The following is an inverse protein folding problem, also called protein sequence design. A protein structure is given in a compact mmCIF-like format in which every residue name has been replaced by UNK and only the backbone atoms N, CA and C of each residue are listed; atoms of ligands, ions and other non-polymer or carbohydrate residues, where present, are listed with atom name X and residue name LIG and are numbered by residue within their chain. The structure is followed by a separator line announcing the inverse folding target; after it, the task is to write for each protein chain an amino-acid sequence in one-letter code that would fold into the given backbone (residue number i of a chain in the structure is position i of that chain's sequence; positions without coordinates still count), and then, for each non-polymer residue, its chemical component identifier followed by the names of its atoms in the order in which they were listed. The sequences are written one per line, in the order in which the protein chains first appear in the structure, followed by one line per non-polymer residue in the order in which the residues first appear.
data_IF_152652481333
#
_entry.id   IF_152652481333
#
_cell.length_a   1.000
_cell.length_b   1.000
_cell.length_c   1.000
_cell.angle_alpha   90.00
_cell.angle_beta   90.00
_cell.angle_gamma   90.00
#
_symmetry.space_group_name_H-M   'P 1'
#
loop_
_entity.id
_entity.type
_entity.pdbx_description
1 polymer ?
#
# COMPACT_ATOMS: atom_id res chain seq x y z
N UNK A 1 10.82 -13.41 -8.32
CA UNK A 1 10.72 -12.07 -7.36
C UNK A 1 11.22 -13.03 -6.04
N UNK A 2 12.54 -12.25 -5.32
CA UNK A 2 13.00 -12.79 -4.37
C UNK A 2 12.63 -11.74 -3.38
N UNK A 3 12.44 -11.64 -1.88
CA UNK A 3 13.01 -10.37 -1.48
C UNK A 3 13.67 -10.97 -0.24
N UNK A 4 14.93 -10.43 0.10
CA UNK A 4 15.90 -10.75 1.23
C UNK A 4 15.45 -10.09 2.42
N UNK A 5 14.76 -10.29 3.43
CA UNK A 5 14.63 -9.52 5.44
C UNK A 5 16.18 -9.52 6.32
N UNK A 6 16.51 -8.22 6.37
CA UNK A 6 17.51 -8.15 7.45
C UNK A 6 17.21 -7.91 8.04
N UNK A 7 18.41 -7.11 9.22
CA UNK A 7 18.05 -7.34 10.24
C UNK A 7 19.09 -5.93 10.95
N UNK A 8 19.04 -5.02 10.55
CA UNK A 8 20.54 -3.64 10.48
C UNK A 8 20.44 -3.35 11.97
N UNK A 9 19.74 -3.54 13.25
CA UNK A 9 19.95 -3.11 13.92
C UNK A 9 18.31 -2.47 15.15
N UNK A 10 18.87 -2.55 16.25
CA UNK A 10 17.24 -2.06 17.22
C UNK A 10 16.42 -2.36 17.00
N UNK A 11 15.58 -1.83 16.44
CA UNK A 11 13.80 -2.84 16.02
C UNK A 11 13.96 -2.56 14.63
N UNK A 12 14.62 -2.28 13.93
CA UNK A 12 14.71 -2.42 12.07
C UNK A 12 14.61 -3.77 11.82
N UNK A 13 13.55 -3.85 10.70
CA UNK A 13 13.48 -4.74 9.70
C UNK A 13 13.77 -4.16 8.35
N UNK A 14 14.09 -4.72 7.45
CA UNK A 14 14.19 -4.03 6.16
C UNK A 14 14.22 -5.53 4.89
N UNK A 15 13.27 -4.38 3.52
CA UNK A 15 13.07 -5.51 2.61
C UNK A 15 13.78 -5.05 1.69
N UNK A 16 14.31 -6.20 1.01
CA UNK A 16 15.48 -6.01 -0.08
C UNK A 16 15.07 -6.23 -1.30
N UNK A 17 14.46 -5.56 -2.30
CA UNK A 17 14.15 -6.53 -3.56
C UNK A 17 14.47 -5.53 -5.01
N UNK A 18 15.26 -6.13 -5.81
CA UNK A 18 16.22 -5.37 -7.24
C UNK A 18 16.91 -4.13 -6.64
N UNK A 19 16.96 -2.88 -6.82
CA UNK A 19 17.47 -1.90 -6.65
C UNK A 19 16.96 -0.96 -5.24
N UNK A 20 15.98 -1.84 -4.65
CA UNK A 20 14.84 -0.84 -3.61
C UNK A 20 15.45 -1.48 -2.25
N UNK A 21 14.89 -0.04 -1.18
CA UNK A 21 14.98 -1.04 0.10
C UNK A 21 13.66 -0.51 1.03
N UNK A 22 12.70 -1.00 1.66
CA UNK A 22 12.02 -0.59 1.77
C UNK A 22 12.40 -0.94 3.92
N UNK A 23 12.44 0.10 4.19
CA UNK A 23 12.63 0.27 5.69
C UNK A 23 11.39 0.09 7.02
N UNK A 24 11.87 -0.44 7.75
CA UNK A 24 10.72 -0.51 9.32
C UNK A 24 10.92 -0.67 10.26
N UNK A 25 10.59 -0.69 11.10
CA UNK A 25 10.74 0.38 12.72
C UNK A 25 9.70 -0.15 13.79
N UNK A 26 10.04 -0.08 14.41
CA UNK A 26 8.52 -0.06 15.81
C UNK A 26 9.15 1.42 16.64
N UNK A 27 8.12 1.76 17.38
CA UNK A 27 8.01 2.50 18.74
C UNK A 27 8.85 1.56 19.83
N UNK A 28 9.64 2.86 20.64
CA UNK A 28 9.56 3.64 20.79
C UNK A 28 10.30 4.94 19.70
N UNK A 29 11.88 4.40 19.18
CA UNK A 29 12.76 5.03 17.95
C UNK A 29 12.02 5.00 16.71
N UNK A 30 11.23 4.30 16.20
CA UNK A 30 10.23 4.77 15.17
C UNK A 30 10.81 5.72 14.10
N UNK A 31 12.25 5.18 13.70
CA UNK A 31 12.81 5.98 12.41
C UNK A 31 12.65 5.41 11.06
N UNK A 32 11.69 4.73 10.82
CA UNK A 32 11.03 4.33 9.63
C UNK A 32 9.16 4.01 10.09
N UNK A 33 8.34 3.58 8.92
CA UNK A 33 6.98 3.58 9.31
C UNK A 33 6.88 1.64 10.05
N UNK A 34 5.97 1.55 10.77
CA UNK A 34 5.65 -0.10 11.05
C UNK A 34 5.66 -1.32 9.63
N UNK A 35 6.04 -2.26 9.84
CA UNK A 35 5.66 -2.80 8.56
C UNK A 35 3.66 -2.90 8.32
N UNK A 36 3.06 -2.48 9.25
CA UNK A 36 1.31 -2.99 9.15
C UNK A 36 1.30 -1.65 8.19
N UNK A 37 1.61 -0.24 8.50
CA UNK A 37 1.74 1.21 8.13
C UNK A 37 2.70 0.71 6.78
N UNK A 38 3.29 0.15 6.25
CA UNK A 38 3.60 -0.02 4.85
C UNK A 38 2.68 -1.05 4.28
N UNK A 39 2.06 -1.77 4.86
CA UNK A 39 0.82 -2.75 4.07
C UNK A 39 -0.38 -2.02 3.78
N UNK A 40 -0.28 -0.78 4.66
CA UNK A 40 -1.72 0.19 4.77
C UNK A 40 -1.73 1.12 3.60
N UNK A 41 -0.44 1.44 3.40
CA UNK A 41 0.27 2.51 2.55
C UNK A 41 0.40 2.13 1.35
N UNK A 42 0.20 0.76 1.18
CA UNK A 42 0.31 -0.03 -0.35
C UNK A 42 -0.92 -0.54 -1.14
N UNK A 43 -2.14 -0.30 -0.28
CA UNK A 43 -3.13 -0.35 -0.55
C UNK A 43 -3.45 1.19 -1.48
N UNK A 44 -3.40 2.33 -0.51
CA UNK A 44 -3.68 3.47 -1.32
C UNK A 44 -2.39 4.01 -2.49
N UNK A 45 -1.72 3.55 -2.44
CA UNK A 45 -0.64 3.75 -3.68
C UNK A 45 -0.70 2.93 -5.03
N UNK A 46 -1.58 1.77 -4.87
CA UNK A 46 -1.76 0.47 -5.74
C UNK A 46 -3.18 1.23 -6.21
N UNK A 47 -4.19 1.37 -5.49
CA UNK A 47 -5.21 2.38 -6.04
C UNK A 47 -5.06 3.59 -6.76
N UNK A 48 -4.16 4.38 -6.32
CA UNK A 48 -3.37 5.88 -7.05
C UNK A 48 -2.65 5.64 -8.48
N UNK A 49 -2.09 4.34 -8.51
CA UNK A 49 -1.42 3.97 -9.76
C UNK A 49 -2.46 3.60 -10.83
N UNK A 50 -3.29 3.24 -10.61
CA UNK A 50 -4.78 2.79 -10.98
C UNK A 50 -5.53 4.02 -11.61
N UNK A 51 -5.80 4.84 -10.74
CA UNK A 51 -6.20 6.58 -10.73
C UNK A 51 -5.25 7.36 -11.97
N UNK A 52 -4.07 7.39 -11.93
CA UNK A 52 -3.18 8.19 -12.04
C UNK A 52 -3.19 7.58 -13.50
N UNK A 53 -2.98 6.05 -13.91
CA UNK A 53 -3.40 5.66 -15.29
C UNK A 53 -4.35 6.15 -15.98
N UNK A 54 -5.31 5.81 -15.28
CA UNK A 54 -7.00 6.28 -16.23
C UNK A 54 -7.15 7.44 -16.28
N UNK A 55 -6.37 8.64 -15.59
CA UNK A 55 -6.22 10.02 -16.13
C UNK A 55 -5.25 10.31 -17.02
N UNK A 56 -4.30 9.90 -17.33
CA UNK A 56 -3.41 9.38 -18.32
C UNK A 56 -3.58 9.39 -19.65
N UNK A 57 -4.14 8.12 -19.36
CA UNK A 57 -4.74 7.58 -20.91
C UNK A 57 -5.80 8.33 -21.56
N UNK A 58 -5.92 9.43 -20.95
CA UNK A 58 -7.84 10.33 -20.91
C UNK A 58 -7.39 11.77 -21.34
N UNK A 59 -5.88 12.28 -21.36
CA UNK A 59 -5.62 13.26 -21.04
C UNK A 59 -6.69 14.16 -20.09
N UNK A 60 -6.71 13.96 -18.84
CA UNK A 60 -7.28 14.24 -17.58
C UNK A 60 -6.31 15.11 -17.03
N UNK A 61 -7.31 16.27 -16.06
CA UNK A 61 -6.28 17.11 -15.13
C UNK A 61 -5.77 16.03 -13.65
N UNK A 62 -4.38 16.02 -13.69
CA UNK A 62 -3.92 15.44 -12.36
C UNK A 62 -3.79 16.71 -11.57
N UNK A 63 -3.23 17.62 -11.72
CA UNK A 63 -3.09 18.73 -10.60
C UNK A 63 -3.97 18.96 -9.68
N UNK A 64 -3.51 18.24 -8.21
CA UNK A 64 -4.50 18.38 -6.85
C UNK A 64 -5.37 16.86 -6.94
N UNK A 65 -4.99 16.19 -8.15
CA UNK A 65 -5.18 14.56 -8.19
C UNK A 65 -4.98 14.31 -6.66
N UNK A 66 -5.54 13.91 -5.28
CA UNK A 66 -4.99 12.87 -4.48
C UNK A 66 -5.96 11.40 -3.89
N UNK A 67 -5.24 11.09 -3.04
CA UNK A 67 -6.20 10.00 -2.28
C UNK A 67 -6.31 10.33 -0.66
N UNK A 68 -7.35 10.25 -0.24
CA UNK A 68 -7.29 10.46 1.48
C UNK A 68 -7.96 8.99 1.59
N UNK A 69 -7.08 8.40 2.01
CA UNK A 69 -7.08 7.11 2.86
C UNK A 69 -7.27 7.20 4.63
N UNK A 70 -8.54 6.38 5.26
CA UNK A 70 -8.65 6.93 6.17
C UNK A 70 -9.09 5.42 6.82
N UNK A 71 -8.55 5.15 7.49
CA UNK A 71 -8.31 3.60 8.94
C UNK A 71 -9.88 3.84 9.99
N UNK A 72 -10.24 2.75 9.84
CA UNK A 72 -11.46 2.42 10.83
C UNK A 72 -10.76 0.87 11.70
N UNK A 73 -10.70 1.12 12.67
CA UNK A 73 -10.75 -0.19 13.60
C UNK A 73 -11.07 0.22 14.63
N UNK A 74 -11.61 -1.23 15.07
CA UNK A 74 -12.29 -1.77 16.43
C UNK A 74 -11.73 -1.39 17.04
N UNK A 75 -12.87 -0.40 18.19
CA UNK A 75 -12.02 -0.49 19.43
C UNK A 75 -12.22 -1.55 20.56
N UNK A 76 -12.60 -3.08 20.44
CA UNK A 76 -12.61 -3.96 21.26
C UNK A 76 -10.96 -5.11 20.74
N UNK A 77 -11.09 -4.96 19.00
CA UNK A 77 -10.09 -6.22 18.65
C UNK A 77 -8.79 -5.51 18.10
N UNK A 78 -9.04 -4.12 18.18
CA UNK A 78 -7.71 -3.17 17.08
C UNK A 78 -7.71 -3.26 15.62
N UNK A 79 -8.35 -4.16 14.69
CA UNK A 79 -8.37 -4.76 13.84
C UNK A 79 -8.86 -3.76 13.09
N UNK A 80 -8.69 -3.84 11.94
CA UNK A 80 -9.07 -2.94 10.87
C UNK A 80 -10.06 -3.28 10.55
N UNK A 81 -11.11 -2.60 10.72
CA UNK A 81 -12.25 -2.99 10.22
C UNK A 81 -13.30 -2.81 8.69
N UNK A 82 -12.32 -0.95 8.57
CA UNK A 82 -12.91 -0.38 7.38
C UNK A 82 -11.89 0.14 6.74
N UNK A 83 -11.93 0.54 5.60
CA UNK A 83 -10.23 1.47 4.77
C UNK A 83 -11.29 2.02 3.84
N UNK A 84 -11.59 3.60 4.00
CA UNK A 84 -12.01 4.33 3.06
C UNK A 84 -11.01 4.95 2.28
N UNK A 85 -10.96 5.25 1.13
CA UNK A 85 -10.42 5.55 -0.18
C UNK A 85 -11.08 6.98 -0.87
N UNK A 86 -10.95 7.84 -0.49
CA UNK A 86 -11.87 9.02 -1.01
C UNK A 86 -10.64 9.81 -2.68
N UNK A 87 -11.03 9.89 -3.16
CA UNK A 87 -10.36 10.31 -4.55
C UNK A 87 -10.92 12.02 -4.53
N UNK A 88 -9.74 12.28 -3.90
CA UNK A 88 -9.82 13.88 -4.40
C UNK A 88 -9.50 14.58 -5.63
N UNK A 89 -10.54 14.60 -6.44
CA UNK A 89 -10.27 15.32 -7.95
C UNK A 89 -10.03 17.16 -8.46
N UNK A 90 -9.16 17.39 -9.18
CA UNK A 90 -9.42 18.81 -9.23
C UNK A 90 -10.59 19.54 -9.50
N UNK A 91 -11.14 20.74 -9.88
CA UNK A 91 -12.26 21.28 -9.75
C UNK A 91 -12.59 20.76 -11.08
N UNK A 92 -11.50 21.30 -12.61
CA UNK A 92 -11.68 21.66 -13.75
C UNK A 92 -11.69 19.34 -14.26
N UNK A 93 -11.99 18.76 -13.36
CA UNK A 93 -11.41 17.44 -13.46
C UNK A 93 -13.42 17.45 -14.10
N UNK A 94 -13.71 16.36 -15.32
CA UNK A 94 -15.03 15.85 -15.85
C UNK A 94 -15.99 15.31 -15.02
N UNK A 95 -17.02 15.79 -14.40
CA UNK A 95 -17.43 15.31 -13.61
C UNK A 95 -18.37 13.90 -14.09
N UNK A 96 -18.75 13.81 -15.73
CA UNK A 96 -18.87 12.19 -16.22
C UNK A 96 -17.67 11.14 -15.87
N UNK A 97 -16.71 11.38 -15.71
CA UNK A 97 -15.43 10.42 -15.67
C UNK A 97 -15.54 9.56 -13.84
N UNK A 98 -16.10 10.43 -12.82
CA UNK A 98 -16.05 10.24 -11.22
C UNK A 98 -16.51 8.76 -11.42
N UNK A 99 -17.41 8.42 -11.89
CA UNK A 99 -18.10 6.89 -11.50
C UNK A 99 -16.42 5.96 -12.31
N UNK A 100 -16.27 5.82 -13.39
CA UNK A 100 -15.25 5.04 -13.98
C UNK A 100 -14.13 5.15 -13.18
N UNK A 101 -13.58 6.40 -12.32
CA UNK A 101 -12.40 6.35 -11.50
C UNK A 101 -11.91 5.41 -10.68
N UNK A 102 -13.56 5.43 -9.99
CA UNK A 102 -14.23 4.80 -8.46
C UNK A 102 -13.94 3.55 -8.75
N UNK A 103 -14.38 3.15 -9.99
CA UNK A 103 -14.65 1.69 -10.42
C UNK A 103 -12.96 0.94 -11.09
N UNK A 104 -11.94 2.10 -11.40
CA UNK A 104 -10.89 1.79 -11.58
C UNK A 104 -10.34 1.74 -10.69
N UNK A 105 -9.85 2.51 -9.44
CA UNK A 105 -9.25 2.65 -8.32
C UNK A 105 -9.79 1.19 -7.56
N UNK A 106 -10.96 0.34 -7.78
CA UNK A 106 -11.28 -0.99 -6.76
C UNK A 106 -10.19 -1.79 -7.77
N UNK A 107 -9.59 -2.05 -9.03
CA UNK A 107 -9.30 -2.49 -9.67
C UNK A 107 -7.89 -3.26 -8.98
N UNK A 108 -7.35 -2.37 -8.24
CA UNK A 108 -6.45 -2.84 -7.70
C UNK A 108 -5.50 -3.80 -7.35
N UNK A 109 -4.45 -4.82 -7.95
CA UNK A 109 -3.74 -5.48 -7.33
C UNK A 109 -3.81 -5.83 -6.11
N UNK A 110 -3.57 -5.07 -4.65
CA UNK A 110 -3.51 -5.39 -3.62
C UNK A 110 -5.26 -5.59 -3.01
N UNK A 111 -5.97 -5.08 -3.73
CA UNK A 111 -7.51 -5.76 -2.99
C UNK A 111 -7.66 -6.95 -3.33
N UNK A 112 -7.26 -7.08 -4.91
CA UNK A 112 -7.72 -8.91 -5.62
C UNK A 112 -6.84 -9.35 -4.97
N UNK A 113 -5.45 -9.57 -4.02
CA UNK A 113 -5.09 -10.40 -3.21
C UNK A 113 -5.43 -10.40 -1.52
N UNK A 114 -6.70 -9.06 -1.17
CA UNK A 114 -6.82 -9.18 -0.09
C UNK A 114 -8.01 -10.26 0.21
N UNK A 115 -8.69 -10.21 -1.66
CA UNK A 115 -10.43 -11.03 -1.36
C UNK A 115 -10.18 -12.65 -2.19
N UNK A 116 -8.73 -13.32 -2.58
CA UNK A 116 -7.86 -13.89 -2.39
C UNK A 116 -6.80 -14.18 -2.33
N UNK A 117 -6.72 -14.24 -0.52
CA UNK A 117 -5.24 -14.61 -0.18
C UNK A 117 -3.88 -15.60 -0.50
N UNK A 118 -2.43 -15.42 -0.92
CA UNK A 118 -2.29 -16.46 -1.20
C UNK A 118 -1.88 -17.53 0.00
N UNK A 119 -1.66 -18.78 -0.13
CA UNK A 119 -1.13 -19.35 1.07
C UNK A 119 0.44 -19.31 1.47
N UNK A 120 0.58 -19.06 2.79
CA UNK A 120 1.65 -19.20 3.33
C UNK A 120 2.71 -20.32 4.05
N UNK A 121 3.83 -20.38 3.48
CA UNK A 121 4.62 -21.47 4.35
C UNK A 121 5.71 -21.07 4.98
N UNK A 122 6.33 -21.65 5.78
CA UNK A 122 6.72 -20.39 6.75
C UNK A 122 8.24 -21.74 7.31
N UNK A 123 9.44 -21.65 6.61
CA UNK A 123 10.45 -23.02 7.17
C UNK A 123 11.92 -22.61 7.43
N UNK A 124 12.46 -22.92 8.46
CA UNK A 124 13.52 -22.34 9.10
C UNK A 124 14.64 -23.33 8.28
N UNK A 125 15.95 -22.46 8.24
CA UNK A 125 17.43 -23.74 7.55
C UNK A 125 18.69 -22.20 8.59
N UNK A 126 19.49 -23.24 8.59
CA UNK A 126 20.50 -23.24 8.81
C UNK A 126 20.85 -22.03 8.11
N UNK A 127 21.54 -20.69 8.78
CA UNK A 127 22.58 -20.01 6.92
C UNK A 127 23.67 -20.59 7.35
N UNK A 128 24.33 -20.73 5.76
CA UNK A 128 25.66 -20.70 5.61
C UNK A 128 26.22 -19.47 5.44
N UNK A 129 27.54 -19.93 6.73
CA UNK A 129 28.35 -18.68 6.49
C UNK A 129 29.98 -18.78 5.43
N UNK A 130 29.30 -19.62 4.61
CA UNK A 130 30.79 -19.78 3.45
C UNK A 130 30.70 -18.80 2.37
#
# INVERSE_FOLDING_TARGET
MEMIIDFPGGSRVDAHFGPHTVATDQPPVASAPTPFAVFLASIGTCAGIYVLGFCKQRNLPTDGLRIVQRIHSSPMSGMVEKIDLEIQVPEDFPEKYRPSLIHTAELCAVKKHLENPPKFEVTTKVASLA
#
